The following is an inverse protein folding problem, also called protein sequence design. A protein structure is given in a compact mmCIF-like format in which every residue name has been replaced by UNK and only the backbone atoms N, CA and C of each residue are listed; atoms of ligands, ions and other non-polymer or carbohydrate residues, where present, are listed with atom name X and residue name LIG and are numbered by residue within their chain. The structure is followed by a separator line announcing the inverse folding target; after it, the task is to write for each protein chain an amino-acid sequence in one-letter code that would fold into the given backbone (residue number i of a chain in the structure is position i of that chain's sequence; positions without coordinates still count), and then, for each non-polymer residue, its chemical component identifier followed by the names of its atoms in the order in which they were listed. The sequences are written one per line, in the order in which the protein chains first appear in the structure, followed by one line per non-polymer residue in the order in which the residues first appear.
data_IF_599784488726
#
_entry.id   IF_599784488726
#
_cell.length_a   1.000
_cell.length_b   1.000
_cell.length_c   1.000
_cell.angle_alpha   90.00
_cell.angle_beta   90.00
_cell.angle_gamma   90.00
#
_symmetry.space_group_name_H-M   'P 1'
#
loop_
_entity.id
_entity.type
_entity.pdbx_description
1 polymer ?
#
# COMPACT_ATOMS: atom_id res chain seq x y z
N UNK A 1 -2.93 18.25 -2.41
CA UNK A 1 -4.29 17.79 -3.46
C UNK A 1 -4.37 15.89 -3.77
N UNK A 2 -2.80 15.69 -4.16
CA UNK A 2 -2.51 14.31 -4.21
C UNK A 2 -2.71 13.38 -3.35
N UNK A 3 -2.23 13.73 -2.09
CA UNK A 3 -2.65 12.87 -0.84
C UNK A 3 -4.22 12.54 -0.29
N UNK A 4 -4.77 13.34 -0.57
CA UNK A 4 -6.35 13.38 -0.52
C UNK A 4 -6.90 12.24 -2.06
N UNK A 5 -6.53 12.60 -2.86
CA UNK A 5 -6.93 11.72 -3.63
C UNK A 5 -6.34 9.96 -3.37
N UNK A 6 -5.32 9.93 -2.73
CA UNK A 6 -4.71 8.70 -2.63
C UNK A 6 -5.56 8.12 -1.40
N UNK A 7 -5.82 9.02 -0.36
CA UNK A 7 -6.74 8.64 0.46
C UNK A 7 -7.74 8.31 0.40
N UNK A 8 -8.48 8.83 -0.43
CA UNK A 8 -9.98 8.31 -1.86
C UNK A 8 -9.65 7.04 -1.80
N UNK A 9 -8.78 6.66 -2.58
CA UNK A 9 -8.48 5.60 -3.56
C UNK A 9 -8.25 4.33 -2.76
N UNK A 10 -7.35 4.84 -1.72
CA UNK A 10 -7.62 3.34 -0.91
C UNK A 10 -8.68 3.47 0.21
N UNK A 11 -9.60 4.00 0.52
CA UNK A 11 -10.99 3.88 0.69
C UNK A 11 -11.40 3.05 0.20
N UNK A 12 -11.58 3.44 -1.28
CA UNK A 12 -12.41 2.78 -2.22
C UNK A 12 -12.43 1.83 -2.42
N UNK A 13 -10.77 1.33 -2.44
CA UNK A 13 -10.19 -0.25 -2.67
C UNK A 13 -10.73 -0.92 -1.29
N UNK A 14 -10.34 -0.43 -0.22
CA UNK A 14 -10.93 -0.92 1.03
C UNK A 14 -12.56 -1.38 0.73
N UNK A 15 -13.13 -0.80 0.16
CA UNK A 15 -15.06 -0.56 0.68
C UNK A 15 -14.81 -2.19 -0.63
N UNK A 16 -14.22 -2.01 -1.81
CA UNK A 16 -14.41 -3.11 -2.81
C UNK A 16 -14.01 -4.37 -3.00
N UNK A 17 -12.46 -4.35 -1.84
CA UNK A 17 -12.26 -5.40 -1.24
C UNK A 17 -13.48 -6.58 -0.19
N UNK A 18 -14.13 -5.64 0.39
CA UNK A 18 -15.26 -6.33 1.33
C UNK A 18 -16.48 -6.55 0.34
N UNK A 19 -16.19 -5.68 -0.77
CA UNK A 19 -17.32 -6.90 -1.94
C UNK A 19 -16.86 -8.26 -2.35
N UNK A 20 -15.64 -7.97 -2.33
CA UNK A 20 -15.09 -9.40 -2.64
C UNK A 20 -15.12 -10.12 -2.17
N UNK A 21 -14.82 -10.19 -0.72
CA UNK A 21 -14.92 -11.46 0.08
C UNK A 21 -16.37 -11.97 0.32
N UNK A 22 -17.76 -11.06 -0.50
CA UNK A 22 -18.57 -11.74 -0.53
C UNK A 22 -18.73 -12.29 -1.94
N UNK A 23 -17.89 -12.38 -3.09
CA UNK A 23 -18.03 -12.66 -4.01
C UNK A 23 -16.97 -13.89 -4.31
N UNK A 24 -16.94 -15.01 -4.15
CA UNK A 24 -16.10 -16.31 -4.19
C UNK A 24 -15.93 -16.69 -5.39
N UNK A 25 -15.11 -15.17 -6.29
CA UNK A 25 -14.41 -15.93 -7.54
C UNK A 25 -13.09 -15.52 -7.86
N UNK A 26 -12.54 -16.47 -8.06
CA UNK A 26 -10.88 -16.55 -8.17
C UNK A 26 -10.26 -16.20 -9.08
N UNK A 27 -10.80 -15.24 -10.18
CA UNK A 27 -10.32 -14.53 -11.34
C UNK A 27 -10.42 -13.36 -10.44
N UNK A 28 -11.67 -13.06 -9.69
CA UNK A 28 -11.53 -11.70 -9.18
C UNK A 28 -10.53 -11.25 -8.29
N UNK A 29 -10.57 -12.16 -7.37
CA UNK A 29 -9.15 -11.93 -6.22
C UNK A 29 -7.77 -11.80 -6.86
N UNK A 30 -7.69 -12.84 -7.67
CA UNK A 30 -6.36 -12.57 -8.83
C UNK A 30 -6.14 -11.12 -8.97
N UNK A 31 -6.83 -10.52 -9.49
CA UNK A 31 -7.37 -9.21 -10.37
C UNK A 31 -7.12 -8.42 -9.27
N UNK A 32 -7.66 -8.74 -8.31
CA UNK A 32 -8.00 -7.63 -6.82
C UNK A 32 -6.44 -7.56 -6.20
N UNK A 33 -5.83 -8.68 -6.08
CA UNK A 33 -4.71 -8.84 -5.74
C UNK A 33 -3.47 -8.02 -6.66
N UNK A 34 -3.61 -8.17 -8.05
CA UNK A 34 -3.04 -7.64 -8.79
C UNK A 34 -2.93 -6.03 -8.56
N UNK A 35 -4.32 -5.03 -8.65
CA UNK A 35 -4.38 -4.16 -8.62
C UNK A 35 -4.07 -3.39 -7.04
N UNK A 36 -4.11 -4.28 -6.09
CA UNK A 36 -3.81 -3.76 -4.89
C UNK A 36 -2.04 -3.70 -4.50
N UNK A 37 -1.56 -4.49 -5.13
CA UNK A 37 0.24 -4.54 -5.46
C UNK A 37 0.41 -3.37 -6.11
N UNK A 38 0.20 -3.14 -6.92
CA UNK A 38 0.67 -1.55 -7.67
C UNK A 38 0.25 -0.31 -7.52
N UNK A 39 -0.98 -0.47 -6.57
CA UNK A 39 -1.69 0.42 -5.88
C UNK A 39 -0.54 1.01 -4.62
N UNK A 40 -0.47 -0.01 -3.62
CA UNK A 40 0.33 0.13 -2.93
C UNK A 40 1.71 0.26 -3.17
N UNK A 41 2.52 -0.05 -4.51
CA UNK A 41 3.89 0.15 -4.78
C UNK A 41 3.78 1.86 -4.96
N UNK A 42 2.63 2.23 -5.42
CA UNK A 42 2.35 3.66 -5.98
C UNK A 42 2.55 4.40 -4.13
N UNK A 43 2.06 4.34 -3.65
CA UNK A 43 1.53 4.55 -2.30
C UNK A 43 3.02 4.76 -1.55
N UNK A 44 4.24 3.88 -1.34
CA UNK A 44 5.42 3.80 -1.22
C UNK A 44 5.98 4.71 -1.99
N UNK A 45 6.03 5.13 -3.04
CA UNK A 45 6.95 5.60 -3.59
C UNK A 45 6.52 7.41 -3.27
N UNK A 46 5.18 7.33 -3.18
CA UNK A 46 4.86 8.85 -2.24
C UNK A 46 5.29 9.21 -1.04
N UNK A 47 5.17 8.23 0.08
CA UNK A 47 5.51 7.78 1.29
C UNK A 47 6.89 8.19 1.02
N UNK A 48 7.69 7.45 0.44
CA UNK A 48 9.47 7.95 0.05
C UNK A 48 9.97 9.43 -0.02
N UNK A 49 8.58 9.80 -0.95
CA UNK A 49 8.92 11.02 -1.73
C UNK A 49 8.34 12.02 -0.52
N UNK A 50 7.40 11.55 0.21
CA UNK A 50 7.12 13.12 1.29
C UNK A 50 8.21 13.01 2.58
N UNK A 51 8.72 11.51 2.64
CA UNK A 51 10.30 11.05 4.33
C UNK A 51 11.20 12.12 3.35
N UNK A 52 11.49 11.83 2.31
CA UNK A 52 12.68 12.43 1.65
C UNK A 52 12.37 13.77 1.19
N UNK A 53 11.67 14.31 0.77
CA UNK A 53 11.47 15.38 -0.18
C UNK A 53 11.67 16.64 0.80
N UNK A 54 11.99 16.88 1.90
CA UNK A 54 12.21 18.41 2.13
C UNK A 54 12.89 18.47 4.00
N UNK A 55 13.46 17.54 4.06
CA UNK A 55 13.75 18.21 5.50
C UNK A 55 15.58 17.59 5.73
N UNK A 56 16.13 19.14 4.96
CA UNK A 56 17.98 19.34 5.32
C UNK A 56 17.49 19.83 6.73
N UNK A 57 17.23 19.87 8.12
CA UNK A 57 17.18 19.68 9.05
C UNK A 57 17.41 18.79 9.77
N UNK A 58 18.13 18.95 10.68
CA UNK A 58 18.26 17.59 11.72
C UNK A 58 17.20 16.79 12.25
N UNK A 59 16.88 16.04 11.45
CA UNK A 59 15.81 14.97 11.68
C UNK A 59 15.91 14.53 13.21
N UNK A 60 14.97 14.68 14.21
CA UNK A 60 15.53 13.73 15.59
C UNK A 60 15.55 12.66 15.47
N UNK A 61 16.21 11.82 16.31
CA UNK A 61 16.31 10.14 15.94
C UNK A 61 14.50 9.64 15.70
N UNK A 62 13.74 10.24 16.80
CA UNK A 62 12.20 9.95 16.72
C UNK A 62 12.01 9.43 15.48
N UNK A 63 11.95 10.59 15.00
CA UNK A 63 10.95 11.12 13.63
C UNK A 63 11.71 10.35 12.75
N UNK A 64 13.10 9.58 12.71
CA UNK A 64 13.71 8.84 11.59
C UNK A 64 12.99 7.13 12.03
N UNK A 65 12.90 6.81 13.35
CA UNK A 65 12.32 5.47 13.61
C UNK A 65 10.99 5.71 13.06
N UNK A 66 10.35 6.51 13.43
CA UNK A 66 8.82 6.95 12.89
C UNK A 66 8.81 6.93 11.43
N UNK A 67 9.31 7.48 10.69
CA UNK A 67 9.49 7.13 8.97
C UNK A 67 9.63 5.76 8.74
N UNK A 68 10.71 5.12 9.34
CA UNK A 68 11.30 3.69 9.08
C UNK A 68 9.82 2.56 9.28
N UNK A 69 9.90 2.89 10.34
CA UNK A 69 8.54 1.86 10.99
C UNK A 69 6.90 1.87 9.90
N UNK A 70 6.67 3.48 9.29
CA UNK A 70 5.70 3.77 8.16
C UNK A 70 6.24 2.85 6.87
N UNK A 71 7.60 3.29 6.20
CA UNK A 71 8.14 2.68 5.14
C UNK A 71 8.11 0.93 5.45
N UNK A 72 8.16 0.20 6.43
CA UNK A 72 8.23 -0.83 6.60
C UNK A 72 6.89 -1.71 6.60
N UNK A 73 5.96 -1.14 7.73
CA UNK A 73 4.35 -1.37 7.56
C UNK A 73 4.00 -1.14 5.89
N UNK A 74 4.42 -0.22 4.68
CA UNK A 74 3.99 -0.69 3.50
C UNK A 74 4.48 -1.71 2.56
N UNK A 75 5.84 -1.85 3.03
CA UNK A 75 6.52 -2.93 2.39
C UNK A 75 6.35 -4.44 2.60
N UNK A 76 5.21 -4.33 3.83
CA UNK A 76 4.97 -5.61 4.57
C UNK A 76 3.46 -5.86 3.52
N UNK A 77 2.84 -4.39 3.58
CA UNK A 77 0.86 -4.82 2.63
C UNK A 77 2.26 -5.33 1.34
N UNK A 78 2.95 -4.56 0.50
CA UNK A 78 3.00 -4.97 -1.12
C UNK A 78 3.33 -6.15 -0.83
N UNK A 79 4.10 -7.04 0.15
CA UNK A 79 4.40 -8.49 0.08
C UNK A 79 3.42 -9.36 0.05
N UNK A 80 2.94 -8.92 1.12
CA UNK A 80 1.82 -9.96 1.05
C UNK A 80 0.25 -9.80 0.17
N UNK A 81 0.70 -8.78 -0.49
CA UNK A 81 -0.13 -8.54 -2.04
C UNK A 81 0.21 -9.26 -2.84
N UNK A 82 1.63 -9.74 -3.08
CA UNK A 82 2.87 -10.27 -4.04
C UNK A 82 2.37 -11.53 -3.54
N UNK A 83 2.32 -11.96 -1.94
CA UNK A 83 2.76 -13.74 -1.90
C UNK A 83 0.89 -14.24 -2.28
N UNK A 84 0.02 -13.57 -1.97
CA UNK A 84 -1.24 -13.67 -2.81
C UNK A 84 -1.88 -13.63 -4.29
N UNK A 85 -0.72 -12.97 -4.90
CA UNK A 85 -0.85 -13.65 -6.30
C UNK A 85 0.03 -14.72 -6.84
N UNK A 86 1.08 -14.87 -6.06
CA UNK A 86 1.97 -15.98 -6.42
C UNK A 86 1.09 -17.57 -5.03
N UNK A 87 0.79 -17.49 -4.14
CA UNK A 87 -0.01 -18.33 -3.76
C UNK A 87 -1.24 -18.94 -4.74
N UNK A 88 -1.84 -18.03 -5.45
CA UNK A 88 -2.79 -18.53 -6.13
C UNK A 88 -2.68 -19.51 -6.70
N UNK A 89 -1.73 -20.23 -6.97
CA UNK A 89 -1.46 -21.73 -7.42
C UNK A 89 -1.50 -22.96 -6.74
N UNK A 90 -2.32 -23.06 -6.46
CA UNK A 90 -3.05 -24.13 -5.37
C UNK A 90 -4.64 -24.31 -4.91
#
# INVERSE_FOLDING_TARGET
SCIGVLFVISLAFLAFGIVCIFTYSRILYTIYAGLGAVIFSVFLAVDIQLIMGGKRHEISAEDHICASLILYLDIIYIFLFILRLCGSEE
#
